data_IF_834464615334
#
_entry.id   IF_834464615334
#
_cell.length_a   1.000
_cell.length_b   1.000
_cell.length_c   1.000
_cell.angle_alpha   90.00
_cell.angle_beta   90.00
_cell.angle_gamma   90.00
#
_symmetry.space_group_name_H-M   'P 1'
#
loop_
_entity.id
_entity.type
_entity.pdbx_description
1 polymer ?
#
# COMPACT_ATOMS: atom_id res chain seq x y z
N UNK A 1 8.81 -21.97 23.98
CA UNK A 1 9.06 -20.27 23.40
C UNK A 1 8.20 -20.07 22.01
N UNK A 2 7.88 -19.03 21.85
CA UNK A 2 7.06 -18.89 20.87
C UNK A 2 8.07 -17.16 20.19
N UNK A 3 8.31 -17.90 18.75
CA UNK A 3 8.82 -17.17 17.89
C UNK A 3 7.73 -16.30 17.21
N UNK A 4 7.96 -15.19 16.50
CA UNK A 4 7.52 -14.27 15.73
C UNK A 4 7.92 -15.04 14.23
N UNK A 5 6.35 -15.05 13.62
CA UNK A 5 6.91 -15.54 11.79
C UNK A 5 6.41 -15.12 11.71
N UNK A 6 8.01 -14.26 10.56
CA UNK A 6 7.47 -13.27 9.51
C UNK A 6 6.31 -13.77 8.43
N UNK A 7 4.83 -13.16 7.97
CA UNK A 7 4.40 -13.07 7.12
C UNK A 7 4.28 -12.34 5.96
N UNK A 8 4.42 -12.35 5.04
CA UNK A 8 5.11 -11.85 4.00
C UNK A 8 4.00 -11.33 2.96
N UNK A 9 3.70 -10.40 2.56
CA UNK A 9 2.63 -10.29 1.39
C UNK A 9 3.29 -10.81 -0.19
N UNK A 10 2.32 -10.95 -1.29
CA UNK A 10 2.55 -11.18 -2.73
C UNK A 10 2.83 -9.34 -3.11
N UNK A 11 3.80 -8.88 -3.38
CA UNK A 11 4.18 -7.84 -4.14
C UNK A 11 4.09 -7.86 -5.67
N UNK A 12 3.40 -7.69 -6.16
CA UNK A 12 4.10 -7.25 -8.13
C UNK A 12 4.38 -5.70 -8.35
N UNK A 13 5.15 -5.44 -8.67
CA UNK A 13 5.26 -3.60 -9.92
C UNK A 13 5.81 -3.73 -10.64
N UNK A 14 5.04 -3.27 -11.89
CA UNK A 14 5.71 -2.78 -13.05
C UNK A 14 5.95 -1.62 -13.30
N UNK A 15 6.82 -1.14 -13.56
CA UNK A 15 7.64 0.11 -13.47
C UNK A 15 7.41 0.89 -15.25
N UNK A 16 6.45 -0.41 -16.35
CA UNK A 16 6.02 0.26 -17.35
C UNK A 16 5.57 0.74 -17.87
N UNK A 17 4.18 0.24 -16.59
CA UNK A 17 2.55 0.45 -16.38
C UNK A 17 2.68 1.49 -14.88
N UNK A 18 3.33 1.50 -13.92
CA UNK A 18 2.84 2.15 -12.80
C UNK A 18 1.70 0.96 -12.34
N UNK A 19 1.96 0.28 -12.54
CA UNK A 19 0.51 -1.15 -11.55
C UNK A 19 1.81 -1.79 -10.17
N UNK A 20 1.01 -1.21 -9.12
CA UNK A 20 2.05 -1.58 -8.24
C UNK A 20 0.50 -3.05 -7.26
N UNK A 21 0.88 -4.20 -7.00
CA UNK A 21 -0.46 -4.94 -6.36
C UNK A 21 0.68 -5.69 -5.25
N UNK A 22 -0.25 -5.22 -3.95
CA UNK A 22 0.25 -5.80 -2.73
C UNK A 22 -0.90 -6.74 -1.92
N UNK A 23 -0.85 -8.28 -2.22
CA UNK A 23 -1.84 -8.80 -1.80
C UNK A 23 -1.48 -10.01 -0.46
N UNK A 24 -1.88 -10.04 0.08
CA UNK A 24 -2.22 -11.33 1.14
C UNK A 24 -2.31 -10.42 2.79
N UNK A 25 -1.32 -11.05 3.87
CA UNK A 25 -1.03 -10.66 5.04
C UNK A 25 0.45 -10.28 5.23
N UNK A 26 0.41 -9.30 5.71
CA UNK A 26 1.92 -8.53 6.03
C UNK A 26 2.20 -8.48 7.94
N UNK A 27 2.97 -8.89 8.45
CA UNK A 27 3.78 -8.98 9.93
C UNK A 27 5.00 -9.43 9.94
N UNK A 28 5.60 -8.49 10.24
CA UNK A 28 7.06 -9.20 10.13
C UNK A 28 7.77 -7.84 10.75
N UNK A 29 9.08 -8.59 11.33
CA UNK A 29 10.24 -7.73 12.14
C UNK A 29 10.68 -6.61 11.70
N UNK A 30 11.36 -6.88 10.22
CA UNK A 30 11.98 -6.14 9.83
C UNK A 30 10.90 -5.41 8.64
N UNK A 31 10.05 -4.82 8.96
CA UNK A 31 9.07 -4.36 8.15
C UNK A 31 9.18 -3.59 6.79
N UNK A 32 10.25 -2.66 7.99
CA UNK A 32 10.90 -1.57 6.59
C UNK A 32 11.93 -1.96 5.74
N UNK A 33 12.37 -3.02 6.38
CA UNK A 33 13.60 -3.39 5.49
C UNK A 33 12.58 -4.47 4.01
N UNK A 34 11.45 -5.04 4.49
CA UNK A 34 10.72 -5.10 3.03
C UNK A 34 10.13 -4.13 2.24
N UNK A 35 9.60 -3.26 2.57
CA UNK A 35 8.80 -2.25 2.01
C UNK A 35 9.51 -1.02 1.47
N UNK A 36 11.05 -0.88 2.11
CA UNK A 36 11.29 0.39 1.68
C UNK A 36 11.97 0.15 0.11
N UNK A 37 12.26 -1.20 -0.07
CA UNK A 37 12.98 -1.35 -1.67
C UNK A 37 12.08 -0.82 -2.79
N UNK A 38 10.08 -1.41 -2.11
CA UNK A 38 9.18 -1.01 -3.02
C UNK A 38 9.02 0.75 -3.09
N UNK A 39 8.78 1.12 -2.30
CA UNK A 39 8.35 2.54 -2.11
C UNK A 39 10.09 3.31 -2.98
N UNK A 40 10.99 2.65 -3.17
CA UNK A 40 12.34 3.04 -3.97
C UNK A 40 12.49 3.29 -5.07
N UNK A 41 11.63 1.58 -5.64
CA UNK A 41 11.15 1.82 -6.84
C UNK A 41 9.73 2.74 -7.47
N UNK A 42 9.54 2.95 -6.65
CA UNK A 42 8.02 4.14 -7.32
C UNK A 42 8.83 5.44 -7.52
N UNK A 43 9.63 5.18 -5.93
CA UNK A 43 10.60 6.82 -6.26
C UNK A 43 11.18 7.15 -7.67
N UNK A 44 11.84 5.90 -8.59
CA UNK A 44 12.62 5.87 -9.42
C UNK A 44 11.99 5.83 -10.65
N UNK A 45 10.41 5.51 -10.70
CA UNK A 45 9.82 5.13 -11.61
C UNK A 45 8.87 6.83 -11.67
N UNK A 46 9.34 6.99 -13.28
CA UNK A 46 8.47 8.03 -13.93
C UNK A 46 7.52 7.16 -15.21
N UNK A 47 6.31 7.73 -14.65
CA UNK A 47 5.14 7.06 -15.47
C UNK A 47 3.96 8.01 -15.45
N UNK A 48 3.09 8.26 -16.51
CA UNK A 48 1.86 8.80 -16.10
C UNK A 48 0.90 8.78 -15.11
N UNK A 49 0.86 7.58 -15.21
CA UNK A 49 -0.54 6.62 -14.21
C UNK A 49 0.36 6.04 -13.04
N UNK A 50 0.22 5.63 -11.85
CA UNK A 50 0.56 4.95 -11.29
C UNK A 50 -0.94 4.66 -10.55
N UNK A 51 -1.24 2.81 -10.45
CA UNK A 51 -2.47 2.13 -9.96
C UNK A 51 -2.05 1.41 -8.92
N UNK A 52 -2.39 1.28 -7.75
CA UNK A 52 -1.81 0.71 -6.17
C UNK A 52 -3.09 -0.13 -6.11
N UNK A 53 -3.09 -1.46 -5.90
CA UNK A 53 -4.13 -2.44 -5.16
C UNK A 53 -3.70 -3.08 -4.35
N UNK A 54 -4.41 -2.68 -2.78
CA UNK A 54 -3.83 -2.82 -1.42
C UNK A 54 -4.71 -4.06 -1.23
N UNK A 55 -4.87 -5.40 -1.56
CA UNK A 55 -5.80 -6.26 -0.70
C UNK A 55 -4.86 -7.06 0.23
N UNK A 56 -4.62 -6.20 1.11
CA UNK A 56 -3.97 -6.94 2.47
C UNK A 56 -5.61 -7.16 3.18
N UNK A 57 -5.28 -8.86 3.54
CA UNK A 57 -6.48 -9.20 4.69
C UNK A 57 -6.27 -8.74 6.41
N UNK A 58 -4.96 -8.71 6.45
CA UNK A 58 -4.46 -8.73 7.59
C UNK A 58 -3.27 -7.84 7.92
N UNK A 59 -2.73 -6.71 8.61
CA UNK A 59 -1.49 -5.90 9.11
C UNK A 59 -1.19 -5.63 10.46
N UNK A 60 0.03 -5.62 10.60
CA UNK A 60 0.22 -4.91 11.96
C UNK A 60 0.42 -3.36 11.55
N UNK A 61 0.66 -3.10 12.91
CA UNK A 61 1.29 -1.04 12.79
C UNK A 61 2.69 -1.00 11.58
N UNK A 62 3.13 -1.92 12.16
CA UNK A 62 4.32 -1.19 11.11
C UNK A 62 3.95 -1.60 9.62
N UNK A 63 3.45 -2.33 9.11
CA UNK A 63 3.16 -2.30 7.71
C UNK A 63 2.16 -1.04 7.64
N UNK A 64 1.34 -0.53 8.64
CA UNK A 64 0.72 1.00 8.35
C UNK A 64 1.63 1.60 8.39
N UNK A 65 2.44 1.90 8.71
CA UNK A 65 3.40 3.09 8.84
C UNK A 65 4.28 2.83 7.34
N UNK A 66 4.33 1.54 7.05
CA UNK A 66 5.20 1.68 5.48
C UNK A 66 4.33 1.88 4.43
N UNK A 67 3.09 2.04 4.78
CA UNK A 67 1.78 1.78 3.63
C UNK A 67 1.91 3.63 3.83
N UNK A 68 1.67 4.37 4.71
CA UNK A 68 1.63 5.62 5.03
C UNK A 68 2.97 6.16 4.07
N UNK A 69 4.17 5.66 4.56
CA UNK A 69 5.45 6.44 3.22
C UNK A 69 5.10 5.94 2.28
N UNK A 70 4.81 5.34 1.56
CA UNK A 70 4.29 4.76 0.39
C UNK A 70 3.04 6.01 -0.29
N UNK A 71 2.29 5.81 0.44
CA UNK A 71 1.09 7.11 0.11
C UNK A 71 1.74 8.22 -0.27
N UNK A 72 2.87 8.92 0.62
CA UNK A 72 3.25 10.12 0.81
C UNK A 72 4.48 10.05 -0.84
N UNK A 73 4.91 9.21 -1.02
CA UNK A 73 6.11 9.28 -2.14
C UNK A 73 4.41 9.06 -3.31
N UNK A 74 3.41 8.61 -3.23
CA UNK A 74 2.50 8.49 -4.76
C UNK A 74 2.25 10.50 -4.70
N UNK A 75 1.91 10.67 -3.50
CA UNK A 75 1.74 12.39 -3.26
C UNK A 75 2.16 13.38 -4.18
N UNK A 76 3.61 12.69 -4.10
CA UNK A 76 4.79 13.64 -4.85
C UNK A 76 4.54 13.18 -5.96
N UNK A 77 4.17 12.33 -6.39
CA UNK A 77 4.38 11.95 -7.68
C UNK A 77 3.03 12.74 -8.55
N UNK A 78 2.08 12.65 -8.01
CA UNK A 78 0.83 13.56 -7.97
C UNK A 78 0.87 15.16 -8.32
N UNK A 79 1.71 15.26 -7.29
CA UNK A 79 1.86 16.91 -7.43
C UNK A 79 2.93 17.23 -8.60
N UNK A 80 3.93 16.21 -9.01
CA UNK A 80 4.65 16.16 -10.38
C UNK A 80 3.97 16.03 -11.94
N UNK A 81 2.33 15.96 -11.70
CA UNK A 81 1.56 15.47 -12.63
C UNK A 81 1.32 14.57 -12.84
N UNK A 82 1.46 13.29 -12.27
CA UNK A 82 1.13 11.90 -12.09
C UNK A 82 -0.56 11.60 -11.83
N UNK A 83 -1.15 10.66 -12.69
CA UNK A 83 -2.70 10.28 -12.39
C UNK A 83 -2.18 8.90 -11.16
N UNK A 84 -2.91 9.33 -10.10
CA UNK A 84 -2.59 8.10 -9.12
C UNK A 84 -4.15 7.99 -8.41
N UNK A 85 -4.09 6.48 -8.85
CA UNK A 85 -5.22 5.69 -8.47
C UNK A 85 -4.88 4.67 -7.05
N UNK A 86 -5.52 4.60 -5.75
CA UNK A 86 -5.15 4.03 -5.08
C UNK A 86 -6.37 2.72 -4.80
N UNK A 87 -6.83 1.52 -4.84
CA UNK A 87 -7.91 0.87 -4.68
C UNK A 87 -7.60 -0.15 -3.08
N UNK A 88 -8.45 0.32 -2.38
CA UNK A 88 -8.59 -0.42 -1.06
C UNK A 88 -9.61 -1.20 -0.83
N UNK A 89 -8.89 -2.62 -0.88
CA UNK A 89 -10.39 -3.68 -0.69
C UNK A 89 -10.31 -4.48 0.68
N UNK A 90 -11.87 -4.18 1.29
CA UNK A 90 -11.70 -4.91 2.43
C UNK A 90 -13.21 -6.08 2.12
N UNK A 91 -13.38 -6.77 2.87
CA UNK A 91 -14.50 -7.87 2.77
C UNK A 91 -15.57 -6.98 2.74
N UNK A 92 -16.57 -7.58 2.79
CA UNK A 92 -18.20 -6.88 2.70
C UNK A 92 -18.51 -7.29 4.21
N UNK A 93 -18.27 -6.17 5.10
CA UNK A 93 -19.32 -6.04 6.13
C UNK A 93 -17.67 -6.08 7.05
N UNK A 94 -16.66 -5.56 6.90
CA UNK A 94 -15.93 -5.53 7.64
C UNK A 94 -15.11 -4.24 7.71
N UNK A 95 -16.17 -3.52 8.52
CA UNK A 95 -15.96 -2.39 8.73
C UNK A 95 -14.64 -1.38 9.30
N UNK A 96 -14.25 -2.16 10.03
CA UNK A 96 -12.85 -2.15 11.03
C UNK A 96 -11.82 -1.70 9.72
N UNK A 97 -11.77 -2.90 9.03
CA UNK A 97 -10.23 -3.04 8.07
C UNK A 97 -10.89 -1.87 6.70
N UNK A 98 -12.08 -1.11 6.45
CA UNK A 98 -12.77 -0.06 5.61
C UNK A 98 -12.01 0.87 6.17
N UNK A 99 -12.30 1.22 7.77
CA UNK A 99 -11.91 2.45 8.30
C UNK A 99 -10.41 2.63 8.15
N UNK A 100 -9.69 1.59 8.78
CA UNK A 100 -7.96 1.69 8.16
C UNK A 100 -7.72 2.45 7.02
N UNK A 101 -8.56 2.10 5.78
CA UNK A 101 -8.45 2.05 4.46
C UNK A 101 -8.48 3.93 4.54
N UNK A 102 -9.47 4.36 5.24
CA UNK A 102 -9.83 5.20 4.95
C UNK A 102 -9.19 6.47 5.82
N UNK A 103 -8.98 6.31 7.03
CA UNK A 103 -7.64 6.88 7.66
C UNK A 103 -6.06 7.43 7.05
N UNK A 104 -5.90 6.03 6.32
CA UNK A 104 -4.62 6.66 6.18
C UNK A 104 -4.95 7.34 4.61
N UNK A 105 -5.81 7.08 3.86
CA UNK A 105 -6.12 8.08 2.73
C UNK A 105 -6.19 9.12 3.12
N UNK A 106 -7.18 9.63 4.45
CA UNK A 106 -6.97 11.11 5.01
C UNK A 106 -6.09 11.35 5.13
N UNK A 107 -5.43 11.11 5.99
CA UNK A 107 -4.03 11.60 6.44
C UNK A 107 -2.81 11.19 5.18
N UNK A 108 -2.97 10.55 4.46
CA UNK A 108 -1.79 10.96 3.01
C UNK A 108 -2.30 11.99 1.88
N UNK A 109 -3.47 12.26 2.28
CA UNK A 109 -4.38 12.94 1.17
C UNK A 109 -4.22 12.70 -0.11
N UNK A 110 -4.18 11.37 -0.34
CA UNK A 110 -4.02 10.57 -1.38
C UNK A 110 -5.90 9.61 -1.51
N UNK A 111 -6.85 9.97 -2.46
CA UNK A 111 -7.94 9.46 -2.84
C UNK A 111 -7.96 7.99 -2.78
N UNK A 112 -8.62 7.80 -2.06
CA UNK A 112 -8.46 6.01 -2.19
C UNK A 112 -10.21 5.43 -2.85
N UNK A 113 -10.16 4.79 -4.22
CA UNK A 113 -11.60 3.71 -4.25
C UNK A 113 -11.54 2.39 -3.11
N UNK A 114 -12.67 2.53 -2.49
CA UNK A 114 -12.97 1.63 -1.43
C UNK A 114 -13.35 0.19 -2.08
N UNK A 115 -12.93 -0.95 -2.28
CA UNK A 115 -13.82 -1.74 -3.21
C UNK A 115 -14.34 -2.90 -2.33
N UNK A 116 -15.16 -3.44 -2.27
CA UNK A 116 -16.02 -4.79 -1.44
C UNK A 116 -15.62 -5.92 -1.63
N UNK A 117 -15.61 -6.85 -1.13
CA UNK A 117 -15.14 -8.14 -1.97
C UNK A 117 -15.83 -9.42 -1.44
#
# INVERSE_FOLDING_TARGET
>A
MSEHEDIIPSVRFNPNTGLLKIEGRSSMRDVQDFYLPIIEQVKNTTVPTFIVELKLEHFDTGTMKCLYQLMLELKEKQKMGAMIMVRWFSDEGDEDHKELGEDLSSRSEVKFQFVSK
#
